data_IF_596383478524
#
_entry.id   IF_596383478524
#
_cell.length_a   1.000
_cell.length_b   1.000
_cell.length_c   1.000
_cell.angle_alpha   90.00
_cell.angle_beta   90.00
_cell.angle_gamma   90.00
#
_symmetry.space_group_name_H-M   'P 1'
#
loop_
_entity.id
_entity.type
_entity.pdbx_description
1 polymer ?
#
# COMPACT_ATOMS: atom_id res chain seq x y z
N UNK A 1 3.47 36.38 1.21
CA UNK A 1 2.05 36.09 0.11
C UNK A 1 1.64 35.20 1.24
N UNK A 2 -0.24 35.59 1.78
CA UNK A 2 -0.78 35.01 2.63
C UNK A 2 -1.66 34.08 2.09
N UNK A 3 -2.43 33.10 2.12
CA UNK A 3 -3.39 32.25 1.80
C UNK A 3 -4.42 32.21 2.71
N UNK A 4 -5.88 32.22 2.54
CA UNK A 4 -6.69 31.94 2.65
C UNK A 4 -7.35 30.39 2.85
N UNK A 5 -6.42 29.00 3.15
CA UNK A 5 -6.83 28.14 3.00
C UNK A 5 -8.11 27.84 3.41
N UNK A 6 -8.40 27.81 4.67
CA UNK A 6 -9.75 27.47 5.48
C UNK A 6 -10.92 28.35 4.43
N UNK A 7 -11.17 29.40 3.83
CA UNK A 7 -12.41 30.09 3.34
C UNK A 7 -11.91 29.12 1.73
N UNK A 8 -11.55 28.43 1.30
CA UNK A 8 -11.10 27.91 0.00
C UNK A 8 -11.59 26.48 0.13
N UNK A 9 -11.20 25.79 0.88
CA UNK A 9 -11.33 24.44 1.71
C UNK A 9 -13.14 24.30 1.64
N UNK A 10 -13.48 25.55 2.26
CA UNK A 10 -15.39 25.78 3.28
C UNK A 10 -15.67 25.62 2.06
N UNK A 11 -15.64 26.76 1.19
CA UNK A 11 -16.25 26.84 -0.37
C UNK A 11 -16.23 25.74 -1.80
N UNK A 12 -15.25 24.74 -1.20
CA UNK A 12 -14.81 23.33 -2.79
C UNK A 12 -15.95 22.52 -1.77
N UNK A 13 -15.36 22.19 -0.22
CA UNK A 13 -16.64 21.80 -0.04
C UNK A 13 -18.36 21.74 0.05
N UNK A 14 -18.45 23.33 0.37
CA UNK A 14 -19.86 23.33 -0.16
C UNK A 14 -20.60 22.94 -1.24
N UNK A 15 -19.97 23.55 -2.42
CA UNK A 15 -19.76 23.10 -3.69
C UNK A 15 -19.74 21.45 -4.51
N UNK A 16 -19.19 20.98 -3.84
CA UNK A 16 -18.56 19.56 -4.22
C UNK A 16 -18.56 18.84 -2.54
N UNK A 17 -19.66 18.66 -1.97
CA UNK A 17 -19.19 17.68 -0.74
C UNK A 17 -18.21 16.90 -0.44
N UNK A 18 -18.17 15.80 -1.39
CA UNK A 18 -17.40 14.63 -1.23
C UNK A 18 -15.86 14.54 -1.65
N UNK A 19 -15.25 15.97 -2.72
CA UNK A 19 -14.09 16.20 -2.94
C UNK A 19 -13.27 16.21 -2.10
N UNK A 20 -11.82 15.45 -2.44
CA UNK A 20 -10.82 15.08 -1.42
C UNK A 20 -10.00 16.38 -2.35
N UNK A 21 -9.32 16.76 -0.55
CA UNK A 21 -8.80 17.94 -0.91
C UNK A 21 -7.03 17.60 -1.06
N UNK A 22 -6.35 17.81 -1.73
CA UNK A 22 -4.53 17.79 -1.52
C UNK A 22 -3.95 18.96 -0.77
N UNK A 23 -3.27 18.80 -0.25
CA UNK A 23 -2.40 19.97 0.55
C UNK A 23 -1.07 19.02 1.63
N UNK A 24 -0.08 19.57 1.95
CA UNK A 24 0.79 19.34 2.50
C UNK A 24 -0.12 19.16 4.05
N UNK A 25 -1.11 19.79 4.68
CA UNK A 25 -2.00 19.41 5.50
C UNK A 25 -3.06 18.56 5.41
N UNK A 26 -3.30 18.27 3.81
CA UNK A 26 -5.02 18.02 3.93
C UNK A 26 -5.84 19.05 3.49
N UNK A 27 -6.83 18.87 3.86
CA UNK A 27 -7.61 17.45 5.04
C UNK A 27 -7.85 16.60 4.41
N UNK A 28 -7.94 16.07 3.37
CA UNK A 28 -8.50 14.67 3.04
C UNK A 28 -7.74 13.76 2.85
N UNK A 29 -6.32 14.30 1.90
CA UNK A 29 -4.86 13.70 1.44
C UNK A 29 -3.78 14.40 1.68
N UNK A 30 -2.86 13.83 2.03
CA UNK A 30 -1.45 14.78 2.22
C UNK A 30 -0.49 14.55 0.93
N UNK A 31 0.63 15.14 0.45
CA UNK A 31 1.78 14.92 -0.10
C UNK A 31 2.49 13.96 0.79
N UNK A 32 3.35 13.07 -0.22
CA UNK A 32 4.46 12.08 0.70
C UNK A 32 5.43 12.58 1.31
N UNK A 33 5.68 13.85 0.50
CA UNK A 33 6.81 14.20 1.02
C UNK A 33 8.23 14.32 0.28
N UNK A 34 7.95 13.66 -1.30
CA UNK A 34 8.70 13.74 -2.48
C UNK A 34 8.46 13.44 -3.80
N UNK A 35 8.67 13.47 -4.95
CA UNK A 35 8.15 13.86 -6.51
C UNK A 35 8.93 12.51 -7.04
N UNK A 36 9.68 11.73 -6.22
CA UNK A 36 9.84 10.04 -6.81
C UNK A 36 8.85 9.24 -6.77
N UNK A 37 7.92 9.58 -6.33
CA UNK A 37 6.49 8.76 -5.86
C UNK A 37 6.76 7.96 -5.09
N UNK A 38 7.62 7.78 -4.07
CA UNK A 38 8.03 6.92 -3.22
C UNK A 38 7.59 7.43 -1.43
N UNK A 39 6.88 6.28 -1.43
CA UNK A 39 6.27 6.37 0.46
C UNK A 39 7.83 5.66 1.25
N UNK A 40 7.77 6.17 2.60
CA UNK A 40 8.60 5.73 3.04
C UNK A 40 8.41 4.10 3.53
N UNK A 41 9.52 3.39 4.31
CA UNK A 41 8.94 1.72 4.59
C UNK A 41 7.92 1.97 5.60
N UNK A 42 7.88 2.93 6.35
CA UNK A 42 6.97 3.12 7.23
C UNK A 42 5.94 4.30 6.32
N UNK A 43 4.66 4.22 6.94
CA UNK A 43 3.71 4.76 6.20
C UNK A 43 2.40 4.64 7.04
N UNK A 44 2.08 6.29 8.12
CA UNK A 44 1.24 6.41 8.25
C UNK A 44 0.39 7.01 8.22
N UNK A 45 -1.30 6.51 8.34
CA UNK A 45 -1.73 7.61 7.22
C UNK A 45 -2.52 8.58 8.41
N UNK A 46 -1.76 8.75 9.99
CA UNK A 46 -2.10 9.68 10.88
C UNK A 46 -1.07 10.63 10.95
N UNK A 47 -1.24 12.08 11.17
CA UNK A 47 -0.42 12.96 10.89
C UNK A 47 -0.84 13.69 12.25
N UNK A 48 -0.40 15.04 13.13
CA UNK A 48 -0.49 16.04 13.61
C UNK A 48 -0.76 17.36 12.69
N UNK A 49 -1.91 17.68 12.27
CA UNK A 49 -1.70 18.69 11.39
C UNK A 49 -1.39 20.26 12.05
N UNK A 50 -1.62 20.01 13.31
CA UNK A 50 -1.18 21.73 13.70
C UNK A 50 0.49 21.58 14.04
N UNK A 51 1.15 20.47 13.35
CA UNK A 51 2.50 20.49 13.25
C UNK A 51 2.92 20.60 11.43
N UNK A 52 1.95 21.18 10.51
CA UNK A 52 2.15 20.84 9.73
C UNK A 52 1.92 22.66 9.20
N UNK A 53 2.47 23.43 8.01
CA UNK A 53 2.34 24.16 7.44
C UNK A 53 2.64 23.91 6.13
N UNK A 54 1.38 24.41 5.14
CA UNK A 54 1.46 24.42 4.04
C UNK A 54 2.43 25.27 3.06
N UNK A 55 3.25 24.47 2.63
CA UNK A 55 4.89 25.18 1.66
C UNK A 55 5.72 25.27 2.47
N UNK A 56 5.96 24.52 3.44
CA UNK A 56 6.90 24.46 4.54
C UNK A 56 7.82 23.62 4.13
N UNK A 57 9.38 23.84 4.40
CA UNK A 57 10.56 22.82 4.05
C UNK A 57 11.00 22.47 5.38
N UNK A 58 11.37 21.18 5.02
CA UNK A 58 12.28 20.51 6.14
C UNK A 58 11.20 19.51 6.99
N UNK A 59 10.05 19.44 6.53
CA UNK A 59 8.96 18.43 7.39
C UNK A 59 8.99 17.12 6.37
N UNK A 60 9.49 16.81 4.91
CA UNK A 60 9.44 16.42 3.99
C UNK A 60 9.72 14.53 4.52
N UNK A 61 10.17 14.03 5.78
CA UNK A 61 10.73 13.41 6.07
C UNK A 61 8.95 12.56 7.08
N UNK A 62 8.70 13.68 8.10
CA UNK A 62 7.50 13.67 8.67
C UNK A 62 6.50 13.19 7.79
N UNK A 63 6.26 14.16 6.67
CA UNK A 63 5.18 14.00 5.50
C UNK A 63 5.19 12.28 5.10
N UNK A 64 6.48 11.72 5.06
CA UNK A 64 6.95 10.52 4.00
C UNK A 64 6.26 9.27 5.27
N UNK A 65 6.63 9.50 6.84
CA UNK A 65 6.61 8.50 7.48
C UNK A 65 5.39 8.62 7.93
N UNK A 66 4.16 9.88 8.25
CA UNK A 66 3.37 10.07 9.20
C UNK A 66 3.65 9.86 10.44
N UNK A 67 2.58 9.82 11.65
CA UNK A 67 2.77 10.06 12.90
C UNK A 67 2.26 8.70 13.79
N UNK A 68 2.27 8.07 14.46
CA UNK A 68 1.43 6.92 14.75
C UNK A 68 0.79 7.51 16.53
N UNK A 69 1.31 8.83 16.50
CA UNK A 69 0.36 9.53 17.31
C UNK A 69 -0.35 10.47 17.00
N UNK A 70 -0.15 10.57 15.91
CA UNK A 70 -1.07 11.57 14.60
C UNK A 70 -3.01 11.67 15.32
N UNK A 71 -3.60 13.14 15.03
CA UNK A 71 -5.04 12.41 15.55
C UNK A 71 -5.84 12.98 13.97
N UNK A 72 -5.22 13.15 13.08
CA UNK A 72 -5.57 13.41 11.68
C UNK A 72 -5.77 12.37 10.97
N UNK A 73 -6.72 11.77 9.97
CA UNK A 73 -6.09 10.93 9.22
C UNK A 73 -6.30 11.41 7.75
N UNK A 74 -5.24 11.53 7.44
CA UNK A 74 -4.59 12.70 6.23
C UNK A 74 -4.19 11.62 5.28
N UNK A 75 -4.20 10.45 4.63
CA UNK A 75 -3.51 9.56 4.01
C UNK A 75 -2.80 10.36 2.87
N UNK A 76 -1.44 9.48 2.52
CA UNK A 76 -0.85 10.34 1.92
C UNK A 76 -0.75 9.76 0.60
N UNK A 77 -0.60 10.77 -0.56
CA UNK A 77 -0.56 10.83 -2.17
C UNK A 77 0.99 10.97 -2.71
N UNK A 78 1.59 10.15 -3.65
CA UNK A 78 2.75 9.57 -3.70
C UNK A 78 2.48 10.40 -5.17
N UNK A 79 2.96 11.27 -5.68
CA UNK A 79 2.92 11.73 -6.70
C UNK A 79 4.23 11.99 -8.12
N UNK A 80 3.94 11.64 -8.88
CA UNK A 80 5.42 11.67 -9.96
C UNK A 80 4.38 12.13 -11.34
N UNK A 81 6.12 12.27 -11.99
CA UNK A 81 5.40 12.19 -13.77
C UNK A 81 5.59 10.94 -14.02
N UNK A 82 5.45 10.59 -15.01
CA UNK A 82 5.81 9.45 -16.21
C UNK A 82 7.05 9.80 -16.58
N UNK A 83 7.23 11.02 -16.75
CA UNK A 83 8.78 11.33 -17.69
C UNK A 83 9.94 12.55 -16.47
N UNK A 84 10.78 12.84 -16.90
CA UNK A 84 11.67 13.41 -15.69
C UNK A 84 10.95 14.83 -15.30
N UNK A 85 10.78 15.81 -15.90
CA UNK A 85 9.56 16.70 -15.88
C UNK A 85 8.03 16.65 -15.71
N UNK A 86 7.15 18.00 -15.23
CA UNK A 86 5.83 17.75 -15.09
C UNK A 86 5.18 18.07 -15.98
N UNK A 87 6.19 19.27 -17.18
CA UNK A 87 5.72 19.53 -18.74
C UNK A 87 5.95 18.64 -19.44
N UNK A 88 5.49 18.64 -20.56
CA UNK A 88 5.92 17.50 -22.30
C UNK A 88 7.68 18.49 -22.48
N UNK A 89 8.67 17.81 -22.21
CA UNK A 89 9.73 18.70 -22.89
C UNK A 89 10.03 17.19 -24.64
N UNK A 90 10.55 17.84 -25.58
CA UNK A 90 10.71 16.87 -26.82
C UNK A 90 11.92 15.59 -26.82
N UNK A 91 12.86 16.16 -26.04
CA UNK A 91 13.94 15.52 -25.11
C UNK A 91 13.93 14.26 -24.10
N UNK A 92 12.46 14.26 -23.67
CA UNK A 92 12.42 13.60 -22.56
C UNK A 92 11.72 12.10 -23.05
N UNK A 93 11.71 11.38 -22.73
CA UNK A 93 10.60 9.88 -22.81
C UNK A 93 9.96 9.46 -21.38
N UNK A 94 9.35 8.76 -21.35
CA UNK A 94 8.43 7.80 -20.38
C UNK A 94 9.85 6.73 -19.96
N UNK A 95 9.28 6.97 -18.32
CA UNK A 95 10.14 6.30 -17.24
C UNK A 95 9.47 4.76 -17.54
N UNK A 96 10.67 3.65 -17.83
CA UNK A 96 10.70 2.07 -18.27
C UNK A 96 9.94 1.68 -17.52
N UNK A 97 9.28 0.44 -17.54
CA UNK A 97 8.02 -0.50 -17.03
C UNK A 97 8.60 -0.84 -15.61
N UNK A 98 10.07 -1.14 -15.24
CA UNK A 98 10.97 -1.69 -14.23
C UNK A 98 10.66 -0.32 -13.00
N UNK A 99 10.79 0.90 -13.68
CA UNK A 99 10.89 1.90 -12.48
C UNK A 99 9.25 2.26 -12.35
N UNK A 100 8.43 2.00 -13.62
CA UNK A 100 7.25 2.16 -12.54
C UNK A 100 6.17 1.05 -11.94
N UNK A 101 7.11 -0.04 -12.02
CA UNK A 101 6.87 -1.05 -11.14
C UNK A 101 7.36 -0.72 -9.90
N UNK A 102 8.62 -0.33 -9.68
CA UNK A 102 9.00 0.12 -8.56
C UNK A 102 8.27 0.84 -8.07
N UNK A 103 8.15 2.44 -8.43
CA UNK A 103 7.48 2.89 -8.31
C UNK A 103 6.11 2.40 -7.55
N UNK A 104 5.45 1.94 -8.04
CA UNK A 104 4.11 1.12 -7.51
C UNK A 104 4.41 0.44 -5.97
N UNK A 105 5.36 -0.25 -6.31
CA UNK A 105 5.45 -1.41 -4.83
C UNK A 105 6.11 0.13 -3.78
N UNK A 106 6.59 0.95 -4.13
CA UNK A 106 7.31 1.83 -2.84
C UNK A 106 5.91 3.06 -3.15
N UNK A 107 4.78 3.15 -3.49
CA UNK A 107 3.68 4.09 -3.75
C UNK A 107 2.33 3.02 -2.71
N UNK A 108 1.39 2.16 -3.66
CA UNK A 108 0.52 2.01 -3.37
C UNK A 108 1.25 0.41 -2.48
N UNK A 109 2.02 -0.33 -2.71
CA UNK A 109 2.36 -1.22 -1.80
C UNK A 109 3.23 -0.44 -0.66
N UNK A 110 2.93 0.40 -0.30
CA UNK A 110 3.46 1.03 1.14
C UNK A 110 2.26 2.21 1.68
N UNK A 111 0.74 1.96 1.60
CA UNK A 111 -0.14 2.42 1.92
C UNK A 111 -0.83 4.02 1.42
N UNK A 112 -0.02 4.25 0.23
CA UNK A 112 -0.29 5.54 -0.63
C UNK A 112 -1.22 5.05 -1.65
N UNK A 113 -1.63 6.71 -2.53
CA UNK A 113 -2.22 6.50 -3.55
C UNK A 113 -1.30 6.57 -4.74
N UNK A 114 -1.04 5.95 -6.00
CA UNK A 114 -0.53 6.82 -6.90
C UNK A 114 -0.89 8.08 -7.59
N UNK A 115 -0.48 8.98 -6.99
CA UNK A 115 -1.01 10.11 -8.77
C UNK A 115 0.00 9.91 -9.63
N UNK A 116 0.33 9.20 -10.85
CA UNK A 116 1.13 9.41 -11.88
C UNK A 116 1.05 10.75 -13.08
N UNK A 117 1.81 11.62 -13.63
CA UNK A 117 1.39 12.58 -14.31
C UNK A 117 2.01 12.44 -15.55
N UNK A 118 1.07 12.58 -16.64
CA UNK A 118 1.30 12.13 -18.33
C UNK A 118 1.33 13.03 -19.10
N UNK A 119 1.88 14.21 -19.15
CA UNK A 119 2.24 15.70 -19.81
C UNK A 119 1.60 15.72 -21.11
N UNK A 120 0.70 16.46 -21.95
CA UNK A 120 0.30 16.46 -23.13
C UNK A 120 1.24 17.25 -23.78
N UNK A 121 1.79 17.14 -25.11
CA UNK A 121 2.83 17.58 -26.07
C UNK A 121 2.02 19.48 -26.38
N UNK A 122 2.61 19.81 -27.14
CA UNK A 122 2.71 20.98 -27.77
C UNK A 122 1.44 20.90 -28.76
N UNK A 123 0.97 19.95 -29.09
CA UNK A 123 -0.49 19.88 -29.74
C UNK A 123 -1.65 19.29 -28.92
N UNK A 124 -1.07 19.82 -27.49
CA UNK A 124 -2.08 18.99 -27.13
C UNK A 124 -3.09 17.59 -26.51
N UNK A 125 -1.91 16.79 -27.26
CA UNK A 125 -2.05 15.34 -26.98
C UNK A 125 -1.00 14.51 -26.08
N UNK A 126 -1.41 13.78 -25.39
CA UNK A 126 -0.44 12.28 -24.98
C UNK A 126 0.17 11.93 -25.79
N UNK A 127 1.64 11.98 -26.04
CA UNK A 127 2.55 11.17 -26.91
C UNK A 127 2.27 9.70 -27.04
N UNK A 128 2.04 9.00 -27.91
CA UNK A 128 1.78 7.51 -28.07
C UNK A 128 2.69 6.55 -27.48
N UNK A 129 3.67 6.99 -27.49
CA UNK A 129 4.53 6.30 -26.84
C UNK A 129 4.26 6.66 -25.09
N UNK A 130 4.36 7.53 -24.43
CA UNK A 130 3.79 7.17 -23.00
C UNK A 130 2.18 6.77 -23.14
N UNK A 131 1.06 6.53 -23.98
CA UNK A 131 0.09 5.94 -23.63
C UNK A 131 0.53 4.24 -23.76
N UNK A 132 1.40 4.14 -24.45
CA UNK A 132 2.11 2.80 -24.96
C UNK A 132 2.73 2.80 -23.27
N UNK A 133 3.59 3.24 -22.69
CA UNK A 133 3.81 2.85 -21.78
C UNK A 133 3.04 2.74 -20.42
N UNK A 134 2.40 3.65 -20.30
CA UNK A 134 0.96 3.19 -19.94
C UNK A 134 0.04 1.90 -19.98
N UNK A 135 -0.42 1.71 -21.02
CA UNK A 135 -1.02 0.49 -21.33
C UNK A 135 -0.16 -0.52 -20.80
N UNK A 136 1.57 -0.48 -21.00
CA UNK A 136 2.32 -1.85 -20.69
C UNK A 136 2.04 -1.98 -19.07
N UNK A 137 2.28 -0.51 -18.74
CA UNK A 137 2.66 -0.82 -17.01
C UNK A 137 0.89 -1.20 -16.22
N UNK A 138 0.00 -0.84 -16.65
CA UNK A 138 -1.11 -1.19 -16.62
C UNK A 138 -1.41 -2.84 -16.89
N UNK A 139 -0.99 -3.37 -17.97
CA UNK A 139 -1.04 -4.60 -17.92
C UNK A 139 -0.18 -5.45 -17.00
N UNK A 140 0.94 -4.92 -16.65
CA UNK A 140 1.98 -5.71 -15.98
C UNK A 140 1.46 -5.69 -14.52
N UNK A 141 0.61 -4.90 -14.10
CA UNK A 141 -0.22 -4.50 -12.68
C UNK A 141 -1.41 -5.51 -12.66
N UNK A 142 -1.65 -5.53 -13.96
CA UNK A 142 -3.28 -6.81 -13.92
C UNK A 142 -2.56 -8.15 -14.26
N UNK A 143 -1.01 -8.39 -14.27
CA UNK A 143 -0.66 -9.92 -14.86
C UNK A 143 -0.23 -10.55 -13.27
N UNK A 144 0.41 -8.98 -12.37
CA UNK A 144 1.02 -9.66 -10.95
C UNK A 144 -0.09 -10.12 -10.42
N UNK A 145 -1.47 -9.13 -10.27
CA UNK A 145 -2.28 -9.05 -9.46
C UNK A 145 -3.24 -9.78 -10.03
N UNK A 146 -3.61 -10.10 -11.13
CA UNK A 146 -4.94 -11.13 -11.27
C UNK A 146 -4.65 -12.36 -11.09
N UNK A 147 -4.08 -13.20 -10.47
CA UNK A 147 -4.45 -14.14 -9.94
C UNK A 147 -3.92 -14.18 -8.29
N UNK A 148 -4.69 -14.31 -7.61
CA UNK A 148 -4.21 -14.81 -5.93
C UNK A 148 -4.02 -16.08 -5.79
N UNK A 149 -2.78 -16.29 -5.55
CA UNK A 149 -2.33 -18.03 -5.36
C UNK A 149 -2.39 -18.28 -3.84
N UNK A 150 -3.19 -17.69 -3.03
CA UNK A 150 -3.28 -17.83 -1.74
C UNK A 150 -4.91 -18.69 -2.12
N UNK A 151 -5.47 -18.61 -3.12
CA UNK A 151 -7.12 -19.13 -3.43
C UNK A 151 -6.96 -20.94 -3.30
N UNK A 152 -8.15 -21.08 -2.42
CA UNK A 152 -8.39 -22.48 -1.99
C UNK A 152 -7.17 -22.60 -0.82
N UNK A 153 -6.68 -22.02 -0.54
CA UNK A 153 -5.92 -21.94 0.90
C UNK A 153 -6.94 -22.31 2.50
N UNK A 154 -6.46 -22.86 2.79
CA UNK A 154 -7.05 -22.74 4.76
C UNK A 154 -6.26 -21.55 5.41
N UNK A 155 -7.42 -20.70 6.03
CA UNK A 155 -6.91 -19.82 6.86
C UNK A 155 -7.06 -20.35 8.09
N UNK A 156 -5.82 -19.55 9.47
CA UNK A 156 -5.92 -20.22 10.42
C UNK A 156 -5.19 -19.11 11.14
N UNK A 157 -5.37 -18.60 12.35
CA UNK A 157 -4.78 -17.89 13.12
C UNK A 157 -4.88 -17.95 14.63
N UNK A 158 -4.39 -17.43 15.58
CA UNK A 158 -3.84 -17.17 16.85
C UNK A 158 -5.33 -17.50 17.52
N UNK A 159 -6.33 -16.98 17.21
CA UNK A 159 -7.39 -16.47 17.88
C UNK A 159 -8.52 -16.18 16.95
N UNK A 160 -9.82 -16.20 17.03
CA UNK A 160 -10.86 -15.57 16.66
C UNK A 160 -11.67 -14.89 17.22
N UNK A 161 -12.36 -13.76 17.22
CA UNK A 161 -13.57 -12.95 18.14
C UNK A 161 -14.94 -13.94 17.65
N UNK A 162 -14.72 -14.33 16.81
CA UNK A 162 -16.52 -15.41 16.30
C UNK A 162 -16.49 -15.32 14.83
N UNK A 163 -17.30 -15.77 15.04
CA UNK A 163 -17.61 -16.76 13.15
C UNK A 163 -17.92 -15.24 12.11
N UNK A 164 -18.16 -14.11 12.85
CA UNK A 164 -18.21 -12.81 11.77
C UNK A 164 -16.66 -12.32 11.52
N UNK A 165 -15.56 -12.75 13.00
CA UNK A 165 -13.93 -12.09 12.44
C UNK A 165 -13.15 -13.43 12.45
N UNK A 166 -13.91 -14.19 11.63
CA UNK A 166 -13.42 -15.73 11.22
C UNK A 166 -11.42 -15.37 10.64
N UNK A 167 -10.93 -16.22 10.50
CA UNK A 167 -9.59 -16.27 9.59
C UNK A 167 -9.81 -16.03 8.04
N UNK A 168 -10.76 -16.91 8.15
CA UNK A 168 -11.22 -17.44 6.82
C UNK A 168 -11.60 -15.96 5.71
N UNK A 169 -12.19 -15.11 6.62
CA UNK A 169 -12.43 -13.22 5.95
C UNK A 169 -11.06 -12.71 5.16
N UNK A 170 -9.97 -13.20 5.50
CA UNK A 170 -8.72 -12.50 4.44
C UNK A 170 -8.41 -13.23 3.25
N UNK A 171 -9.13 -13.67 3.01
CA UNK A 171 -9.40 -14.67 1.34
C UNK A 171 -10.68 -14.70 0.84
N UNK A 172 -11.77 -13.83 1.36
CA UNK A 172 -13.10 -13.78 0.65
C UNK A 172 -13.04 -12.66 -0.24
N UNK A 173 -12.16 -11.66 -0.54
CA UNK A 173 -12.47 -10.72 -1.83
C UNK A 173 -13.36 -9.37 -1.05
N UNK A 174 -13.35 -9.14 0.04
CA UNK A 174 -14.33 -8.42 0.65
C UNK A 174 -13.41 -7.60 1.77
N UNK A 175 -13.81 -6.11 1.02
CA UNK A 175 -13.11 -5.03 1.91
C UNK A 175 -14.19 -4.57 3.48
N UNK A 176 -15.12 -5.12 3.47
CA UNK A 176 -16.39 -5.07 5.08
C UNK A 176 -15.95 -6.22 5.69
N UNK A 177 -15.77 -7.21 5.09
CA UNK A 177 -15.10 -8.13 6.51
C UNK A 177 -13.51 -7.93 6.77
N UNK A 178 -13.36 -9.28 8.02
CA UNK A 178 -11.59 -9.00 8.02
C UNK A 178 -11.53 -10.37 9.37
N UNK A 179 -10.38 -10.38 9.56
CA UNK A 179 -10.21 -10.84 10.48
C UNK A 179 -9.93 -10.18 11.67
N UNK A 180 -10.18 -10.74 12.78
CA UNK A 180 -9.99 -10.28 14.48
C UNK A 180 -9.42 -10.95 15.41
N UNK A 181 -8.46 -10.89 16.06
CA UNK A 181 -8.37 -11.73 17.20
C UNK A 181 -9.59 -11.71 18.62
N UNK A 182 -9.23 -12.79 19.38
CA UNK A 182 -10.03 -12.23 20.85
C UNK A 182 -8.73 -11.54 21.07
N UNK A 183 -9.92 -10.93 22.25
CA UNK A 183 -8.48 -9.42 22.96
C UNK A 183 -7.47 -10.02 24.05
N UNK A 184 -7.92 -11.45 24.63
CA UNK A 184 -7.10 -11.87 25.88
C UNK A 184 -6.13 -12.74 24.68
N UNK A 185 -6.38 -13.46 24.43
CA UNK A 185 -4.95 -14.77 23.66
C UNK A 185 -3.68 -13.42 22.96
N UNK A 186 -4.01 -12.54 22.35
CA UNK A 186 -2.43 -12.41 21.17
C UNK A 186 -1.89 -11.71 22.71
N UNK A 187 -1.86 -11.33 24.09
CA UNK A 187 -1.12 -10.89 24.86
C UNK A 187 -0.03 -12.07 25.58
N UNK A 188 -0.70 -13.38 25.27
CA UNK A 188 0.44 -14.96 25.68
C UNK A 188 0.93 -15.21 24.45
N UNK A 189 0.01 -15.33 23.29
CA UNK A 189 0.82 -16.11 22.19
C UNK A 189 1.54 -15.41 20.91
N UNK A 190 0.98 -14.07 20.82
CA UNK A 190 1.21 -13.38 19.49
C UNK A 190 -0.12 -13.13 19.23
N UNK A 191 -0.61 -12.54 17.96
CA UNK A 191 -1.38 -12.44 17.03
C UNK A 191 -0.82 -12.93 15.76
N UNK A 192 -1.06 -13.58 14.83
CA UNK A 192 -0.73 -14.09 13.32
C UNK A 192 -1.89 -14.80 13.13
N UNK A 193 -1.91 -14.49 11.29
CA UNK A 193 -2.73 -15.56 10.47
C UNK A 193 -1.60 -16.19 9.75
N UNK A 194 -2.12 -17.46 9.26
CA UNK A 194 -1.08 -18.43 8.64
C UNK A 194 -2.39 -18.85 7.23
N UNK A 195 -2.02 -19.07 6.34
CA UNK A 195 -2.56 -19.64 4.80
C UNK A 195 -1.39 -20.75 4.52
N UNK A 196 -2.99 -21.67 4.93
CA UNK A 196 -2.53 -23.30 4.57
C UNK A 196 -3.16 -23.73 3.35
N UNK A 197 -1.69 -24.40 2.59
CA UNK A 197 -2.38 -25.20 1.22
C UNK A 197 -3.02 -26.46 1.80
N UNK A 198 -4.10 -26.68 1.27
CA UNK A 198 -4.26 -28.03 1.37
C UNK A 198 -3.31 -28.96 0.92
N UNK A 199 -3.72 -30.37 1.39
CA UNK A 199 -2.59 -31.36 0.89
C UNK A 199 -2.62 -31.69 -0.18
N UNK A 200 -1.38 -32.22 -1.11
CA UNK A 200 -2.06 -32.49 -2.46
C UNK A 200 -1.96 -31.13 -3.35
N UNK A 201 -2.21 -30.17 -2.85
CA UNK A 201 -2.55 -28.95 -3.82
C UNK A 201 -1.14 -28.81 -4.32
N UNK A 202 -0.31 -28.26 -5.62
CA UNK A 202 0.85 -27.84 -6.29
C UNK A 202 1.49 -26.59 -5.14
N UNK A 203 2.32 -26.71 -5.22
CA UNK A 203 2.68 -25.42 -4.58
C UNK A 203 3.19 -24.61 -5.65
N UNK A 204 2.14 -23.58 -6.06
CA UNK A 204 2.60 -22.68 -6.95
C UNK A 204 3.48 -21.60 -6.46
N UNK A 205 4.74 -20.66 -7.09
CA UNK A 205 5.62 -20.28 -6.45
C UNK A 205 5.09 -18.62 -6.42
N UNK A 206 5.57 -18.10 -5.75
CA UNK A 206 5.25 -16.47 -5.60
C UNK A 206 6.51 -15.51 -5.10
N UNK A 207 6.42 -14.43 -5.27
CA UNK A 207 6.91 -13.56 -4.94
C UNK A 207 7.16 -11.85 -4.58
N UNK A 208 5.22 -11.95 -4.51
CA UNK A 208 4.63 -10.87 -3.70
C UNK A 208 3.70 -11.29 -2.75
N UNK A 209 3.99 -10.55 -1.84
CA UNK A 209 2.72 -10.94 -0.08
C UNK A 209 2.12 -10.01 -0.35
N UNK A 210 0.95 -9.81 -0.64
CA UNK A 210 0.03 -8.59 0.02
C UNK A 210 -1.21 -8.79 1.80
N UNK A 211 -0.60 -7.57 2.00
CA UNK A 211 -1.42 -7.24 3.05
C UNK A 211 -2.27 -6.03 3.39
N UNK A 212 -3.45 -6.18 3.92
CA UNK A 212 -4.00 -5.50 4.08
C UNK A 212 -4.75 -5.48 5.44
N UNK A 213 -5.10 -4.09 5.95
CA UNK A 213 -5.59 -3.58 7.27
C UNK A 213 -7.24 -3.32 7.01
N UNK A 214 -8.51 -3.87 7.93
CA UNK A 214 -9.35 -2.89 7.85
C UNK A 214 -9.66 -1.67 8.42
N UNK A 215 -8.85 -0.63 7.72
CA UNK A 215 -8.69 0.26 8.01
C UNK A 215 -9.64 1.83 7.95
N UNK A 216 -10.99 1.27 7.78
CA UNK A 216 -12.00 2.08 8.14
C UNK A 216 -12.40 1.95 9.85
N UNK A 217 -12.20 1.05 10.67
CA UNK A 217 -11.48 0.60 12.10
C UNK A 217 -10.00 1.51 12.59
N UNK A 218 -9.43 1.94 11.46
CA UNK A 218 -8.17 2.85 11.90
C UNK A 218 -6.71 1.73 11.60
N UNK A 219 -5.59 2.52 11.44
CA UNK A 219 -4.70 1.76 11.26
C UNK A 219 -3.89 0.95 12.33
N UNK A 220 -3.62 0.29 12.72
CA UNK A 220 -2.62 -0.70 13.95
C UNK A 220 -1.98 -1.24 14.18
N UNK A 221 -1.33 -2.19 13.18
CA UNK A 221 -0.28 -2.72 12.78
C UNK A 221 0.95 -1.92 12.99
N UNK A 222 2.05 -1.47 13.85
CA UNK A 222 3.07 -1.17 13.95
C UNK A 222 4.37 -1.96 13.30
N UNK A 223 4.26 -3.31 13.26
CA UNK A 223 5.31 -4.08 12.85
C UNK A 223 5.12 -5.76 12.68
N UNK A 224 5.36 -5.94 11.78
CA UNK A 224 5.35 -7.22 11.22
C UNK A 224 6.12 -8.07 10.62
N UNK A 225 6.03 -9.43 10.29
CA UNK A 225 6.82 -10.40 9.72
C UNK A 225 6.45 -11.65 8.94
N UNK A 226 6.85 -12.06 7.78
CA UNK A 226 6.30 -12.67 6.60
C UNK A 226 7.11 -13.94 6.90
N UNK A 227 6.30 -15.27 6.74
CA UNK A 227 7.57 -16.74 7.10
C UNK A 227 6.42 -17.64 5.79
N UNK A 228 7.43 -18.23 5.41
CA UNK A 228 7.29 -19.21 4.35
C UNK A 228 7.68 -20.87 5.17
N UNK A 229 6.75 -21.66 5.43
CA UNK A 229 7.10 -22.87 5.98
C UNK A 229 8.08 -22.56 7.05
N UNK A 230 7.93 -21.75 7.97
CA UNK A 230 8.54 -21.38 9.36
C UNK A 230 10.03 -20.82 9.03
N UNK A 231 10.66 -20.66 7.82
CA UNK A 231 11.65 -19.65 7.29
C UNK A 231 10.69 -18.02 6.99
N UNK A 232 11.63 -16.97 7.84
CA UNK A 232 11.24 -15.14 7.79
C UNK A 232 11.60 -15.68 6.13
N UNK A 233 11.06 -14.60 5.34
CA UNK A 233 11.24 -13.96 4.14
C UNK A 233 10.57 -12.33 3.52
N UNK A 234 10.16 -12.34 4.91
CA UNK A 234 9.91 -10.39 4.87
C UNK A 234 9.87 -10.03 5.89
N UNK A 235 9.72 -8.61 5.94
CA UNK A 235 9.60 -7.92 7.51
C UNK A 235 9.25 -6.26 6.91
N UNK A 236 8.17 -6.05 8.06
CA UNK A 236 7.90 -4.55 7.66
C UNK A 236 7.49 -3.95 9.26
N UNK A 237 7.29 -2.08 8.99
CA UNK A 237 6.78 -2.00 9.75
C UNK A 237 4.93 -1.92 9.80
N UNK A 238 4.43 -1.03 9.04
CA UNK A 238 2.97 -0.55 9.39
C UNK A 238 2.67 -1.45 8.21
N UNK A 239 1.13 -1.59 8.12
CA UNK A 239 0.51 -1.93 6.79
C UNK A 239 -0.58 -1.08 6.07
N UNK A 240 -1.53 -0.43 7.07
CA UNK A 240 -2.65 0.41 6.62
C UNK A 240 -3.22 -0.17 5.18
N UNK A 241 -3.94 0.73 4.62
CA UNK A 241 -4.32 0.19 3.70
C UNK A 241 -3.91 -1.70 2.79
N UNK A 242 -3.08 -1.04 2.18
CA UNK A 242 -2.41 -2.19 1.29
C UNK A 242 -0.63 -2.45 1.55
N UNK A 243 -0.04 -3.32 1.95
CA UNK A 243 1.34 -3.44 2.08
C UNK A 243 1.69 -4.53 0.90
N UNK A 244 2.49 -4.59 0.21
CA UNK A 244 3.06 -5.20 -0.62
C UNK A 244 4.79 -5.50 -0.19
N UNK A 245 4.79 -6.81 -0.17
CA UNK A 245 6.37 -6.97 -0.12
C UNK A 245 6.63 -8.09 -1.24
N UNK A 246 7.94 -7.49 -1.79
CA UNK A 246 8.38 -7.71 -2.77
C UNK A 246 9.69 -8.64 -2.53
N UNK A 247 9.62 -9.96 -2.60
CA UNK A 247 10.56 -11.14 -2.29
C UNK A 247 11.63 -11.05 -3.41
N UNK A 248 13.12 -10.89 -2.83
CA UNK A 248 14.45 -11.04 -3.84
C UNK A 248 13.81 -12.17 -4.52
N UNK A 249 13.30 -13.40 -4.52
CA UNK A 249 13.43 -14.62 -5.57
C UNK A 249 12.39 -15.32 -4.96
N UNK A 250 11.47 -15.64 -6.17
CA UNK A 250 9.96 -16.79 -6.01
C UNK A 250 10.42 -17.37 -4.88
N UNK A 251 9.67 -17.88 -4.13
CA UNK A 251 9.15 -18.91 -3.10
C UNK A 251 7.78 -19.95 -3.17
N UNK A 252 8.46 -21.07 -3.24
CA UNK A 252 7.08 -22.15 -2.83
C UNK A 252 6.93 -22.58 -1.40
N UNK A 253 5.92 -22.67 -0.90
CA UNK A 253 5.79 -23.23 0.66
C UNK A 253 4.68 -23.66 0.75
N UNK A 254 4.22 -24.99 1.82
CA UNK A 254 2.77 -24.92 2.34
C UNK A 254 2.04 -23.68 2.98
N UNK A 255 2.84 -23.29 4.04
CA UNK A 255 2.10 -22.57 4.93
C UNK A 255 3.03 -21.02 4.56
N UNK A 256 2.14 -19.90 4.70
CA UNK A 256 2.60 -18.49 4.60
C UNK A 256 2.04 -17.50 5.98
N UNK A 257 2.38 -17.24 6.94
CA UNK A 257 2.13 -17.17 8.70
C UNK A 257 2.79 -15.27 8.32
N UNK A 258 1.65 -14.33 8.68
CA UNK A 258 2.09 -13.29 8.29
C UNK A 258 1.88 -13.00 10.70
N UNK A 259 2.96 -12.80 11.03
CA UNK A 259 2.80 -12.28 12.16
C UNK A 259 3.16 -11.29 12.84
N UNK A 260 2.49 -10.75 13.50
CA UNK A 260 2.20 -9.20 14.25
C UNK A 260 3.39 -8.94 15.27
N UNK A 261 4.40 -8.01 15.30
CA UNK A 261 5.30 -8.34 16.13
C UNK A 261 5.24 -6.61 17.35
N UNK A 262 4.82 -5.45 16.41
CA UNK A 262 3.81 -4.67 17.21
C UNK A 262 2.89 -4.18 16.89
N UNK A 263 2.10 -2.95 17.50
CA UNK A 263 0.53 -3.03 17.44
C UNK A 263 0.23 -2.12 18.37
N UNK A 264 -0.49 -0.87 17.70
CA UNK A 264 -1.78 0.07 18.52
C UNK A 264 -3.45 -0.69 19.09
N UNK A 265 -3.28 -1.93 19.08
CA UNK A 265 -4.58 -2.29 19.42
C UNK A 265 -4.59 -4.03 18.32
N UNK A 266 -5.59 -4.56 18.72
CA UNK A 266 -5.81 -5.86 18.57
C UNK A 266 -5.67 -5.62 16.39
N UNK A 267 -5.17 -6.42 16.14
CA UNK A 267 -5.21 -6.15 14.18
C UNK A 267 -6.57 -6.42 13.83
N UNK A 268 -6.65 -5.84 13.20
CA UNK A 268 -8.06 -5.96 12.13
C UNK A 268 -7.24 -6.46 10.50
N UNK A 269 -6.87 -7.77 10.19
CA UNK A 269 -6.78 -8.11 8.35
C UNK A 269 -8.21 -8.08 8.04
N UNK A 270 -8.37 -7.43 6.60
CA UNK A 270 -9.21 -7.57 5.23
C UNK A 270 -9.09 -8.29 4.53
N UNK A 271 -7.52 -8.58 3.91
CA UNK A 271 -6.74 -9.40 3.14
C UNK A 271 -5.09 -9.95 3.52
N UNK A 272 -4.92 -11.18 3.02
CA UNK A 272 -3.58 -11.47 2.60
C UNK A 272 -3.67 -12.33 1.80
N UNK A 273 -2.67 -11.94 0.57
CA UNK A 273 -2.55 -12.49 -0.74
C UNK A 273 -0.98 -13.43 -1.01
N UNK A 274 -1.29 -13.75 -2.11
CA UNK A 274 0.03 -14.31 -2.55
C UNK A 274 0.03 -14.02 -3.95
N UNK A 275 0.94 -13.72 -4.65
CA UNK A 275 1.25 -13.17 -6.21
C UNK A 275 2.78 -13.44 -6.69
N UNK A 276 2.46 -13.67 -7.76
CA UNK A 276 3.37 -13.57 -8.82
C UNK A 276 4.05 -12.68 -9.31
N UNK A 277 5.30 -12.09 -9.73
CA UNK A 277 5.55 -11.07 -10.72
C UNK A 277 6.54 -10.92 -11.92
N UNK A 278 6.46 -11.82 -12.56
CA UNK A 278 7.25 -12.47 -13.73
C UNK A 278 7.53 -11.13 -14.61
N UNK A 279 8.16 -9.87 -14.07
CA UNK A 279 8.85 -9.07 -14.27
C UNK A 279 9.83 -8.57 -12.93
N UNK A 280 9.78 -9.13 -12.52
CA UNK A 280 11.23 -8.87 -11.40
C UNK A 280 12.06 -9.72 -12.42
N UNK A 281 12.99 -9.05 -12.57
CA UNK A 281 14.53 -9.13 -12.89
C UNK A 281 15.25 -9.68 -12.24
N UNK A 282 15.07 -11.72 -12.49
CA UNK A 282 16.20 -12.62 -12.29
C UNK A 282 16.82 -11.86 -12.56
N UNK A 283 17.81 -11.29 -11.19
CA UNK A 283 19.59 -11.33 -11.01
C UNK A 283 19.68 -12.86 -10.90
N UNK A 284 20.09 -12.93 -12.60
CA UNK A 284 21.62 -13.92 -12.45
C UNK A 284 22.38 -14.12 -11.86
N UNK A 285 22.45 -14.84 -10.58
CA UNK A 285 23.63 -15.19 -9.78
C UNK A 285 25.09 -14.50 -10.38
#
# INVERSE_FOLDING_TARGET
MTYHFQEWFQTVKQLQRSINIFSDDGPDVRWVGDEKGYAGTTCWSTVNRSMITIGEAGIEKYLNAGDPRGRDWVPPECDVSIRPGWFWHKNETAKPLSQLLEIYYNSVGRNCVLLLNAPPNSTGLVEDADIARLREFGAAVATVFGTDLAAGSEARASSERGARFAARNVMDGRDDTYWAPTAEDGRRNGYWIELRRRPGARARAFNVVRIQEHVALGQRVERHAVYVDGAPVANGTTVGHKRLHRLPCPVAGTTVRVWITALRGPPLLSAVGLHYDPFVASDTM
#
